data_IF_271871215772
#
_entry.id   IF_271871215772
#
_cell.length_a   1.000
_cell.length_b   1.000
_cell.length_c   1.000
_cell.angle_alpha   90.00
_cell.angle_beta   90.00
_cell.angle_gamma   90.00
#
_symmetry.space_group_name_H-M   'P 1'
#
loop_
_entity.id
_entity.type
_entity.pdbx_description
1 polymer ?
#
# COMPACT_ATOMS: atom_id res chain seq x y z
N UNK A 1 13.25 -28.49 13.31
CA UNK A 1 13.10 -28.70 14.77
C UNK A 1 12.60 -27.41 14.57
N UNK A 2 11.32 -27.72 15.47
CA UNK A 2 10.67 -26.15 16.20
C UNK A 2 11.27 -25.42 16.81
N UNK A 3 11.59 -24.06 16.21
CA UNK A 3 11.77 -23.07 17.22
C UNK A 3 11.48 -22.13 17.58
N UNK A 4 11.07 -22.09 19.05
CA UNK A 4 9.70 -21.39 19.72
C UNK A 4 10.72 -19.75 20.49
N UNK A 5 9.61 -18.93 19.74
CA UNK A 5 10.15 -17.95 20.09
C UNK A 5 8.99 -17.27 20.49
N UNK A 6 9.09 -15.40 21.03
CA UNK A 6 7.80 -14.90 21.22
C UNK A 6 7.07 -13.65 20.68
N UNK A 7 5.97 -13.63 20.24
CA UNK A 7 5.25 -12.55 19.81
C UNK A 7 3.89 -11.82 20.48
N UNK A 8 4.04 -10.96 20.50
CA UNK A 8 2.85 -10.24 21.64
C UNK A 8 3.15 -10.54 22.61
N UNK A 9 3.74 -10.43 23.53
CA UNK A 9 3.98 -11.35 24.95
C UNK A 9 3.67 -13.33 24.98
N UNK A 10 3.57 -14.01 23.80
CA UNK A 10 2.79 -15.14 23.93
C UNK A 10 4.19 -15.82 23.11
N UNK A 11 4.35 -16.90 24.33
CA UNK A 11 5.41 -18.05 23.22
C UNK A 11 4.61 -18.47 21.89
N UNK A 12 5.23 -18.61 20.99
CA UNK A 12 4.33 -19.28 19.51
C UNK A 12 6.52 -20.00 19.10
N UNK A 13 5.49 -20.99 18.43
CA UNK A 13 6.31 -21.77 17.42
C UNK A 13 6.34 -21.32 16.03
N UNK A 14 7.17 -21.36 15.56
CA UNK A 14 7.07 -20.76 13.86
C UNK A 14 6.68 -21.89 12.78
N UNK A 15 5.71 -21.96 12.47
CA UNK A 15 4.88 -22.87 11.28
C UNK A 15 6.67 -23.49 10.22
N UNK A 16 6.64 -24.81 9.82
CA UNK A 16 7.78 -24.97 9.38
C UNK A 16 7.35 -25.29 7.74
N UNK A 17 7.33 -23.94 6.81
CA UNK A 17 7.03 -24.12 5.62
C UNK A 17 7.44 -24.96 4.65
N UNK A 18 8.67 -26.03 5.01
CA UNK A 18 9.80 -26.43 4.34
C UNK A 18 9.01 -27.76 4.50
N UNK A 19 8.40 -28.22 5.51
CA UNK A 19 7.60 -29.74 5.65
C UNK A 19 6.29 -29.16 5.13
N UNK A 20 5.96 -30.08 3.52
CA UNK A 20 4.61 -30.50 3.48
C UNK A 20 3.60 -30.66 4.54
N UNK A 21 3.41 -31.90 5.14
CA UNK A 21 2.76 -32.26 6.39
C UNK A 21 2.26 -30.66 7.02
N UNK A 22 3.37 -30.09 7.49
CA UNK A 22 3.05 -29.07 8.37
C UNK A 22 2.39 -27.76 7.64
N UNK A 23 2.46 -27.83 6.48
CA UNK A 23 2.02 -26.73 5.23
C UNK A 23 0.27 -27.14 5.01
N UNK A 24 -0.17 -28.80 4.52
CA UNK A 24 -1.15 -28.92 4.34
C UNK A 24 -2.37 -29.05 5.86
N UNK A 25 -0.96 -29.35 6.64
CA UNK A 25 -2.12 -28.86 8.07
C UNK A 25 -2.23 -27.90 8.76
N UNK A 26 -1.68 -26.25 7.74
CA UNK A 26 -2.15 -25.59 7.82
C UNK A 26 -3.37 -25.15 7.44
N UNK A 27 -3.08 -25.27 5.49
CA UNK A 27 -4.11 -25.41 4.90
C UNK A 27 -5.61 -26.02 5.57
N UNK A 28 -5.87 -27.44 5.91
CA UNK A 28 -7.06 -27.95 5.94
C UNK A 28 -7.24 -26.69 7.52
N UNK A 29 -6.51 -26.33 8.29
CA UNK A 29 -7.06 -25.45 9.07
C UNK A 29 -7.84 -24.10 8.46
N UNK A 30 -6.79 -23.62 7.67
CA UNK A 30 -7.85 -21.88 7.28
C UNK A 30 -8.98 -23.01 6.25
N UNK A 31 -9.33 -23.21 5.69
CA UNK A 31 -9.81 -23.96 4.66
C UNK A 31 -11.35 -24.37 5.65
N UNK A 32 -10.88 -24.72 7.16
CA UNK A 32 -11.83 -25.66 7.93
C UNK A 32 -12.36 -24.11 8.47
N UNK A 33 -12.10 -23.24 8.66
CA UNK A 33 -12.10 -21.76 9.42
C UNK A 33 -13.03 -21.22 8.67
N UNK A 34 -12.87 -20.98 7.14
CA UNK A 34 -13.75 -20.43 6.04
C UNK A 34 -14.93 -20.75 5.72
N UNK A 35 -14.73 -22.26 5.84
CA UNK A 35 -16.00 -22.76 5.66
C UNK A 35 -17.31 -22.95 6.90
N UNK A 36 -16.52 -22.53 8.00
CA UNK A 36 -16.99 -22.86 9.39
C UNK A 36 -17.45 -21.24 9.99
N UNK A 37 -16.76 -20.32 9.39
CA UNK A 37 -16.97 -18.73 10.08
C UNK A 37 -17.28 -17.96 9.10
N UNK A 38 -17.54 -18.49 7.79
CA UNK A 38 -17.28 -17.51 6.62
C UNK A 38 -16.61 -16.27 6.48
N UNK A 39 -15.31 -16.70 6.64
CA UNK A 39 -14.30 -15.78 6.36
C UNK A 39 -13.42 -15.25 5.35
N UNK A 40 -14.06 -14.06 5.34
CA UNK A 40 -14.03 -13.36 3.82
C UNK A 40 -12.47 -13.62 3.48
N UNK A 41 -11.51 -13.03 4.39
CA UNK A 41 -9.49 -12.53 3.97
C UNK A 41 -9.31 -13.63 5.08
N UNK A 42 -8.20 -13.81 5.18
CA UNK A 42 -6.95 -13.74 6.38
C UNK A 42 -5.51 -13.26 6.32
N UNK A 43 -5.47 -12.87 7.13
CA UNK A 43 -4.05 -11.50 7.30
C UNK A 43 -2.88 -12.88 7.67
N UNK A 44 -1.85 -13.21 6.75
CA UNK A 44 -0.97 -13.39 7.45
C UNK A 44 0.42 -12.36 7.70
N UNK A 45 0.25 -12.06 9.06
CA UNK A 45 1.14 -10.87 9.72
C UNK A 45 2.68 -11.88 10.24
N UNK A 46 3.31 -10.93 9.81
CA UNK A 46 4.82 -11.35 10.43
C UNK A 46 6.10 -11.86 9.59
N UNK A 47 6.72 -12.99 9.96
CA UNK A 47 7.87 -13.97 9.19
C UNK A 47 9.21 -13.32 9.32
N UNK A 48 9.09 -11.81 9.17
CA UNK A 48 10.72 -11.06 9.45
C UNK A 48 11.17 -11.73 10.50
N UNK A 49 12.42 -11.60 10.36
CA UNK A 49 13.33 -11.99 11.77
C UNK A 49 13.43 -13.40 11.87
N UNK A 50 15.05 -14.27 11.86
CA UNK A 50 14.70 -15.49 12.11
C UNK A 50 15.28 -16.23 13.30
N UNK A 51 14.26 -16.91 13.97
CA UNK A 51 14.24 -17.03 15.54
C UNK A 51 15.87 -18.09 15.52
N UNK A 52 16.42 -18.74 14.29
CA UNK A 52 17.16 -19.65 14.83
C UNK A 52 19.01 -18.58 14.81
N UNK A 53 19.01 -17.26 14.01
CA UNK A 53 19.74 -16.54 14.13
C UNK A 53 19.20 -15.78 15.46
N UNK A 54 18.60 -15.27 15.64
CA UNK A 54 18.25 -14.41 17.29
C UNK A 54 18.34 -15.24 18.10
N UNK A 55 18.67 -16.46 18.54
CA UNK A 55 19.23 -17.56 19.06
C UNK A 55 20.46 -18.08 19.07
N UNK A 56 21.48 -17.92 18.25
CA UNK A 56 22.60 -17.70 18.03
C UNK A 56 22.74 -19.71 17.39
N UNK A 57 21.22 -19.80 16.86
CA UNK A 57 21.25 -21.21 15.75
C UNK A 57 21.76 -21.17 14.72
N UNK A 58 22.16 -22.35 13.97
CA UNK A 58 22.53 -22.31 12.45
C UNK A 58 21.00 -22.10 11.63
N UNK A 59 20.52 -21.73 10.89
CA UNK A 59 19.50 -21.89 10.57
C UNK A 59 19.59 -22.60 9.43
N UNK A 60 18.72 -24.11 8.85
CA UNK A 60 18.72 -24.60 8.10
C UNK A 60 19.14 -23.91 6.73
N UNK A 61 19.91 -24.78 5.59
CA UNK A 61 19.92 -24.22 4.27
C UNK A 61 18.69 -23.38 3.45
N UNK A 62 17.65 -24.22 3.51
CA UNK A 62 16.35 -23.87 3.19
C UNK A 62 15.17 -22.71 3.94
N UNK A 63 16.16 -21.77 4.79
CA UNK A 63 15.43 -21.12 6.08
C UNK A 63 16.52 -19.88 6.27
N UNK A 64 17.34 -19.94 5.10
CA UNK A 64 18.53 -18.41 5.96
C UNK A 64 18.06 -17.42 5.40
N UNK A 65 18.51 -16.12 5.96
CA UNK A 65 17.89 -14.96 5.69
C UNK A 65 16.40 -14.53 5.79
N UNK A 66 15.79 -14.36 4.65
CA UNK A 66 14.57 -13.74 4.57
C UNK A 66 13.64 -14.96 3.46
N UNK A 67 14.52 -15.77 3.27
CA UNK A 67 13.65 -17.38 2.88
C UNK A 67 12.20 -17.65 3.12
N UNK A 68 11.87 -17.67 4.29
CA UNK A 68 10.67 -18.04 5.34
C UNK A 68 9.37 -16.84 4.57
N UNK A 69 9.96 -15.92 4.33
CA UNK A 69 8.98 -14.43 3.37
C UNK A 69 8.60 -15.07 2.67
N UNK A 70 9.43 -15.52 1.66
CA UNK A 70 8.95 -16.09 0.09
C UNK A 70 8.25 -17.25 0.07
N UNK A 71 8.68 -17.95 1.44
CA UNK A 71 7.65 -19.64 1.52
C UNK A 71 6.00 -19.18 1.83
N UNK A 72 6.03 -17.80 3.03
CA UNK A 72 4.89 -17.58 3.30
C UNK A 72 3.94 -16.84 2.37
N UNK A 73 4.91 -16.44 1.51
CA UNK A 73 4.02 -15.44 0.33
C UNK A 73 3.28 -16.66 -1.10
N UNK A 74 4.46 -17.89 -1.33
CA UNK A 74 4.09 -19.02 -1.58
C UNK A 74 2.66 -20.00 -0.93
N UNK A 75 2.53 -19.65 0.16
CA UNK A 75 1.33 -20.69 1.32
C UNK A 75 0.43 -19.49 0.49
N UNK A 76 0.42 -18.27 1.02
CA UNK A 76 -0.71 -16.98 1.01
C UNK A 76 -0.82 -17.21 -0.43
N UNK A 77 -0.45 -17.15 -1.53
CA UNK A 77 -0.45 -17.68 -3.29
C UNK A 77 -1.55 -18.84 -3.28
N UNK A 78 -0.91 -20.11 -2.36
CA UNK A 78 -1.76 -20.77 -2.35
C UNK A 78 -3.21 -21.31 -2.05
N UNK A 79 -3.69 -20.20 -0.82
CA UNK A 79 -5.16 -20.04 -0.04
C UNK A 79 -5.67 -19.33 -1.14
N UNK A 80 -4.75 -18.35 -1.45
CA UNK A 80 -6.05 -17.79 -3.06
C UNK A 80 -6.28 -16.24 -2.74
N UNK A 81 -7.03 -15.46 -3.60
CA UNK A 81 -6.81 -14.06 -4.09
C UNK A 81 -7.85 -13.13 -2.44
N UNK A 82 -8.25 -14.01 -1.63
CA UNK A 82 -8.21 -13.59 -0.22
C UNK A 82 -7.59 -13.33 1.07
N UNK A 83 -6.30 -13.20 0.23
CA UNK A 83 -4.96 -13.61 1.16
C UNK A 83 -4.09 -12.11 1.38
N UNK A 84 -3.97 -12.02 2.72
CA UNK A 84 -3.13 -10.59 2.47
C UNK A 84 -1.53 -10.76 3.51
N UNK A 85 -0.42 -10.33 3.09
CA UNK A 85 0.49 -10.93 3.62
C UNK A 85 1.16 -9.17 4.29
N UNK A 86 2.12 -9.22 5.45
CA UNK A 86 2.42 -8.08 5.90
C UNK A 86 4.40 -7.91 5.43
N UNK A 87 4.85 -8.88 4.73
CA UNK A 87 5.83 -9.10 4.43
C UNK A 87 5.67 -9.54 3.05
N UNK A 88 7.27 -9.13 2.17
CA UNK A 88 7.42 -9.62 0.87
C UNK A 88 8.93 -10.05 0.65
N UNK A 89 9.37 -10.78 -0.11
CA UNK A 89 10.74 -10.83 -0.18
C UNK A 89 10.79 -11.63 -1.86
N UNK A 90 11.10 -11.85 -2.78
CA UNK A 90 11.49 -12.26 -4.03
C UNK A 90 9.86 -13.04 -5.13
N UNK A 91 9.32 -12.25 -3.83
CA UNK A 91 7.58 -12.80 -4.57
C UNK A 91 6.73 -11.73 -5.43
N UNK A 92 7.64 -10.85 -5.52
CA UNK A 92 6.66 -9.67 -6.22
C UNK A 92 5.99 -10.21 -7.82
N UNK A 93 6.13 -11.34 -8.25
CA UNK A 93 5.55 -11.81 -9.19
C UNK A 93 4.20 -12.49 -8.82
N UNK A 94 3.57 -12.59 -7.09
CA UNK A 94 2.76 -13.14 -6.80
C UNK A 94 1.71 -11.90 -6.43
N UNK A 95 0.08 -12.16 -7.37
CA UNK A 95 -0.62 -11.32 -6.97
C UNK A 95 -1.14 -11.36 -5.74
N UNK A 96 -0.62 -11.07 -4.73
CA UNK A 96 -0.63 -10.70 -3.46
C UNK A 96 -0.92 -9.04 -3.02
N UNK A 97 -2.43 -9.30 -2.48
CA UNK A 97 -2.24 -7.96 -0.96
C UNK A 97 -1.37 -7.54 -0.22
N UNK A 98 -0.39 -6.94 -0.44
CA UNK A 98 0.80 -6.61 0.67
C UNK A 98 0.38 -5.25 2.04
N UNK A 99 0.02 -5.45 3.02
CA UNK A 99 -0.21 -4.44 3.68
C UNK A 99 0.65 -3.49 4.61
N UNK A 100 1.12 -2.11 3.98
CA UNK A 100 2.04 -1.30 4.53
C UNK A 100 1.91 -1.25 6.04
N UNK A 101 3.23 -0.78 6.37
CA UNK A 101 3.26 -0.40 7.69
C UNK A 101 2.46 0.23 8.29
N UNK A 102 2.22 0.35 9.33
CA UNK A 102 1.29 1.73 10.07
C UNK A 102 2.11 2.93 10.36
N UNK A 103 1.34 3.63 10.34
CA UNK A 103 2.10 5.62 9.92
C UNK A 103 1.06 5.98 11.25
N UNK A 104 2.43 6.94 11.98
CA UNK A 104 1.63 7.80 12.62
C UNK A 104 0.14 8.74 12.12
N UNK A 105 -0.40 9.58 13.35
CA UNK A 105 -1.35 10.42 13.33
C UNK A 105 -1.16 11.56 12.83
N UNK A 106 0.02 11.88 12.12
CA UNK A 106 0.23 13.42 11.61
C UNK A 106 0.56 13.98 10.60
N UNK A 107 1.23 15.13 10.44
CA UNK A 107 1.56 15.64 8.96
C UNK A 107 3.27 15.10 9.03
N UNK A 108 3.63 14.30 9.37
CA UNK A 108 5.23 14.31 9.60
C UNK A 108 5.67 13.29 8.50
N UNK A 109 7.08 13.46 8.18
CA UNK A 109 7.70 12.31 7.22
C UNK A 109 7.92 10.64 7.94
N UNK A 110 6.57 10.80 9.41
CA UNK A 110 6.71 9.08 9.48
C UNK A 110 5.07 9.00 9.48
N UNK A 111 4.31 9.98 9.46
CA UNK A 111 2.75 9.94 9.07
C UNK A 111 2.17 9.90 7.13
N UNK A 112 1.33 11.29 7.28
CA UNK A 112 1.13 11.77 5.72
C UNK A 112 1.81 11.58 4.27
N UNK A 113 3.27 12.62 5.00
CA UNK A 113 4.16 12.60 3.77
C UNK A 113 5.32 11.23 3.65
N UNK A 114 4.73 10.08 4.46
CA UNK A 114 5.06 8.75 4.22
C UNK A 114 4.71 8.27 3.18
N UNK A 115 3.37 7.94 2.97
CA UNK A 115 2.73 7.13 2.15
C UNK A 115 3.19 7.17 0.91
N UNK A 116 3.53 8.54 -0.01
CA UNK A 116 3.50 8.08 -1.35
C UNK A 116 4.81 7.78 -1.37
N UNK A 117 6.24 8.19 -0.85
CA UNK A 117 7.73 7.48 -0.50
C UNK A 117 7.19 5.76 -0.12
N UNK A 118 6.43 5.59 0.20
CA UNK A 118 5.79 3.99 0.68
C UNK A 118 5.64 3.27 -0.58
N UNK A 119 4.74 3.83 -0.79
CA UNK A 119 3.62 3.41 -2.23
C UNK A 119 5.30 3.20 -3.24
N UNK A 120 5.68 4.27 -3.77
CA UNK A 120 6.21 4.06 -5.01
C UNK A 120 8.04 3.29 -4.35
N UNK A 121 8.25 3.35 -3.33
CA UNK A 121 9.49 2.28 -3.00
C UNK A 121 8.88 0.72 -3.20
N UNK A 122 7.69 0.52 -2.83
CA UNK A 122 7.34 -0.66 -2.95
C UNK A 122 6.70 -1.23 -4.50
N UNK A 123 5.86 -0.74 -5.24
CA UNK A 123 5.85 -0.58 -6.62
C UNK A 123 6.98 -1.02 -7.46
N UNK A 124 8.00 0.54 -7.42
CA UNK A 124 9.45 -0.20 -7.84
C UNK A 124 10.12 -1.29 -7.66
N UNK A 125 9.77 -2.20 -6.30
CA UNK A 125 10.23 -3.30 -5.95
C UNK A 125 9.54 -4.33 -6.37
N UNK A 126 7.94 -3.91 -7.33
CA UNK A 126 7.37 -5.07 -7.71
C UNK A 126 6.20 -5.33 -7.25
N UNK A 127 5.59 -4.93 -5.97
CA UNK A 127 4.86 -5.25 -5.08
C UNK A 127 3.60 -4.27 -5.63
N UNK A 128 2.81 -3.99 -6.35
CA UNK A 128 1.36 -3.38 -6.60
C UNK A 128 0.56 -3.43 -5.92
N UNK A 129 -0.10 -4.57 -5.46
CA UNK A 129 -1.30 -4.56 -5.07
C UNK A 129 -0.95 -4.21 -3.44
N UNK A 130 -0.78 -3.18 -3.15
CA UNK A 130 -0.64 -2.38 -1.48
C UNK A 130 -1.86 -2.20 -0.95
N UNK A 131 -2.11 -2.03 0.48
CA UNK A 131 -3.14 -2.14 1.64
C UNK A 131 -2.27 -1.43 2.23
N UNK A 132 -2.37 0.70 1.77
CA UNK A 132 -1.68 1.81 2.57
C UNK A 132 -2.25 1.37 3.99
N UNK A 133 -1.89 1.88 5.17
CA UNK A 133 -2.66 2.23 6.34
C UNK A 133 -3.35 3.29 6.43
N UNK A 134 -4.61 2.94 7.32
CA UNK A 134 -5.78 3.54 7.18
C UNK A 134 -5.79 4.91 7.26
N UNK A 135 -7.13 5.41 6.63
CA UNK A 135 -6.81 6.70 6.97
C UNK A 135 -6.88 7.59 8.53
N UNK A 136 -6.18 8.10 8.30
CA UNK A 136 -5.63 9.12 9.77
C UNK A 136 -4.24 8.29 10.30
N UNK A 137 -3.72 7.43 10.25
CA UNK A 137 -2.83 6.60 10.93
C UNK A 137 -3.46 5.58 11.84
N UNK A 138 -2.84 4.35 11.59
CA UNK A 138 -3.35 3.52 12.76
C UNK A 138 -2.09 3.30 14.32
N UNK A 139 -0.65 3.94 13.70
CA UNK A 139 0.39 3.72 14.91
C UNK A 139 -0.36 3.80 15.88
N UNK A 140 -0.78 5.16 16.54
CA UNK A 140 -0.37 5.07 17.70
C UNK A 140 -1.92 4.04 18.60
N UNK A 141 -3.08 3.70 18.39
CA UNK A 141 -4.12 3.42 18.08
C UNK A 141 -5.44 4.12 18.91
N UNK A 142 -4.39 5.43 18.96
CA UNK A 142 -5.62 7.10 18.85
C UNK A 142 -6.64 6.80 17.63
N UNK A 143 -7.52 7.45 17.82
CA UNK A 143 -9.18 8.08 16.51
C UNK A 143 -8.06 9.35 16.28
N UNK A 144 -7.88 9.77 15.40
CA UNK A 144 -7.79 10.96 14.69
C UNK A 144 -8.52 12.39 14.87
N UNK A 145 -8.09 12.91 15.56
CA UNK A 145 -9.63 13.94 15.75
C UNK A 145 -8.73 15.60 15.18
N UNK A 146 -7.52 15.47 14.10
CA UNK A 146 -7.72 16.57 13.25
C UNK A 146 -8.66 16.15 12.02
N UNK A 147 -9.45 16.90 11.85
CA UNK A 147 -10.47 16.98 10.53
C UNK A 147 -9.59 16.87 9.46
N UNK A 148 -8.79 17.87 9.35
CA UNK A 148 -8.28 18.29 7.85
C UNK A 148 -6.80 17.07 7.41
N UNK A 149 -6.47 16.58 8.26
CA UNK A 149 -5.74 15.51 8.19
C UNK A 149 -6.19 14.59 7.62
N UNK A 150 -7.52 13.95 8.44
CA UNK A 150 -8.59 12.89 7.68
C UNK A 150 -8.64 13.05 6.32
N UNK A 151 -8.86 14.21 6.72
CA UNK A 151 -9.62 14.90 4.92
C UNK A 151 -8.71 14.33 3.82
N UNK A 152 -7.51 14.79 3.75
CA UNK A 152 -6.39 15.13 3.05
C UNK A 152 -5.35 13.33 3.44
N UNK A 153 -5.71 12.76 4.13
CA UNK A 153 -5.41 11.27 3.83
C UNK A 153 -5.80 10.15 3.30
N UNK A 154 -7.63 10.74 3.46
CA UNK A 154 -8.82 10.07 2.49
C UNK A 154 -8.55 10.49 1.20
N UNK A 155 -8.25 12.14 0.94
CA UNK A 155 -7.78 12.25 -0.62
C UNK A 155 -7.04 11.13 -1.31
N UNK A 156 -5.95 11.11 -0.59
CA UNK A 156 -4.56 10.22 -0.86
C UNK A 156 -4.92 8.66 -1.24
N UNK A 157 -5.38 8.51 -0.38
CA UNK A 157 -6.29 6.99 -0.04
C UNK A 157 -7.10 6.61 -1.23
N UNK A 158 -7.86 7.19 -1.42
CA UNK A 158 -9.08 7.28 -2.37
C UNK A 158 -8.51 6.95 -3.83
N UNK A 159 -6.70 7.33 -3.91
CA UNK A 159 -6.15 7.15 -5.39
C UNK A 159 -5.07 6.14 -4.90
N UNK A 160 -5.47 5.15 -4.00
CA UNK A 160 -4.24 3.90 -3.40
C UNK A 160 -5.33 2.66 -3.58
N UNK A 161 -4.84 1.48 -4.19
CA UNK A 161 -5.45 0.75 -4.44
C UNK A 161 -6.54 -0.44 -3.19
N UNK A 162 -6.32 0.58 -2.03
CA UNK A 162 -7.24 0.03 -1.08
C UNK A 162 -7.36 1.15 -0.17
N UNK A 163 -8.77 1.39 0.28
CA UNK A 163 -9.29 2.42 0.99
C UNK A 163 -9.49 1.84 2.51
N UNK A 164 -8.78 1.82 3.71
CA UNK A 164 -9.27 1.32 4.89
C UNK A 164 -9.26 2.59 5.88
N UNK A 165 -9.91 1.89 6.88
CA UNK A 165 -10.26 3.17 8.12
C UNK A 165 -10.06 2.47 9.27
N UNK A 166 -9.37 3.15 9.86
CA UNK A 166 -9.33 2.57 11.84
C UNK A 166 -10.33 3.80 12.40
N UNK A 167 -9.92 5.16 12.01
CA UNK A 167 -10.73 6.27 12.61
C UNK A 167 -12.52 5.92 11.62
N UNK A 168 -13.48 6.04 12.04
CA UNK A 168 -14.13 5.86 11.49
C UNK A 168 -14.85 7.14 11.49
N UNK A 169 -15.35 7.45 9.64
CA UNK A 169 -16.04 8.82 9.45
C UNK A 169 -16.63 9.67 10.72
N UNK A 170 -17.81 8.81 10.72
CA UNK A 170 -18.98 9.43 11.82
C UNK A 170 -18.66 10.08 13.17
N UNK A 171 -16.94 9.34 13.79
CA UNK A 171 -16.73 10.26 14.82
C UNK A 171 -16.96 11.53 15.16
N UNK A 172 -16.61 12.40 13.92
CA UNK A 172 -16.29 13.44 13.95
C UNK A 172 -18.02 14.72 14.01
N UNK A 173 -19.37 13.65 13.75
CA UNK A 173 -20.31 14.44 14.37
C UNK A 173 -20.82 15.62 12.99
N UNK A 174 -19.69 15.63 12.08
CA UNK A 174 -19.52 16.51 11.35
C UNK A 174 -20.28 15.87 9.49
N UNK A 175 -21.32 16.61 9.00
CA UNK A 175 -21.74 16.12 7.55
C UNK A 175 -21.14 16.34 6.63
N UNK A 176 -20.02 17.13 6.86
CA UNK A 176 -18.84 17.32 5.66
C UNK A 176 -18.06 16.53 5.65
N UNK A 177 -17.43 15.94 6.75
CA UNK A 177 -16.42 14.90 7.01
C UNK A 177 -17.29 13.31 5.99
N UNK A 178 -18.17 13.18 6.56
CA UNK A 178 -18.95 12.00 5.90
C UNK A 178 -19.70 11.96 4.66
N UNK A 179 -19.76 13.32 3.85
CA UNK A 179 -20.14 13.41 2.60
C UNK A 179 -18.61 13.36 1.51
N UNK A 180 -17.88 13.99 2.11
CA UNK A 180 -16.28 14.24 1.92
C UNK A 180 -16.17 12.52 1.25
N UNK A 181 -16.02 11.42 2.87
CA UNK A 181 -15.62 10.17 2.85
C UNK A 181 -17.02 9.55 1.55
N UNK A 182 -18.31 9.82 1.24
CA UNK A 182 -18.94 9.43 0.37
C UNK A 182 -17.98 9.29 -0.83
N UNK A 183 -17.85 10.92 -1.43
CA UNK A 183 -17.73 10.88 -2.41
C UNK A 183 -16.21 10.66 -2.93
N UNK A 184 -15.32 10.48 -2.13
CA UNK A 184 -14.15 9.67 -2.44
C UNK A 184 -14.49 8.02 -2.59
N UNK A 185 -14.68 7.85 -1.63
CA UNK A 185 -15.52 6.00 -1.99
C UNK A 185 -15.99 5.88 -3.35
N UNK A 186 -17.04 6.84 -3.48
CA UNK A 186 -17.80 6.47 -4.75
C UNK A 186 -16.20 6.92 -6.12
N UNK A 187 -15.41 7.95 -6.08
CA UNK A 187 -14.00 8.29 -6.86
C UNK A 187 -13.17 7.00 -6.92
N UNK A 188 -13.14 6.18 -5.94
CA UNK A 188 -12.20 5.41 -5.87
C UNK A 188 -13.02 3.93 -6.85
N UNK A 189 -14.08 4.07 -6.09
CA UNK A 189 -14.59 3.18 -7.43
C UNK A 189 -15.08 3.21 -8.64
N UNK A 190 -15.23 4.21 -8.89
CA UNK A 190 -15.45 4.62 -10.23
C UNK A 190 -14.68 4.87 -10.98
N UNK A 191 -13.57 5.57 -10.74
CA UNK A 191 -12.41 5.57 -11.90
C UNK A 191 -11.01 5.60 -10.86
N UNK A 192 -10.76 4.86 -10.21
CA UNK A 192 -9.30 4.55 -9.48
C UNK A 192 -9.17 2.86 -9.41
N UNK A 193 -10.50 2.00 -9.44
CA UNK A 193 -10.33 0.55 -9.23
C UNK A 193 -10.29 0.08 -10.65
N UNK A 194 -11.07 0.83 -11.93
CA UNK A 194 -10.88 0.06 -13.07
C UNK A 194 -9.39 0.70 -13.81
N UNK A 195 -9.11 1.77 -13.10
CA UNK A 195 -6.81 2.35 -14.02
C UNK A 195 -6.06 0.44 -13.23
N UNK A 196 -6.77 0.31 -11.61
CA UNK A 196 -5.59 -0.20 -11.06
C UNK A 196 -5.83 -1.98 -11.35
N UNK A 197 -7.36 -1.98 -11.90
CA UNK A 197 -7.63 -3.07 -13.22
C UNK A 197 -7.01 -3.37 -14.10
N UNK A 198 -6.95 -2.68 -15.33
CA UNK A 198 -6.20 -2.08 -16.56
C UNK A 198 -4.89 -2.06 -16.02
N UNK A 199 -4.10 -2.28 -15.15
CA UNK A 199 -2.61 -2.02 -15.53
C UNK A 199 -2.53 -2.85 -14.58
N UNK A 200 -2.81 -3.70 -13.88
CA UNK A 200 -2.69 -5.07 -13.73
C UNK A 200 -2.35 -6.38 -14.41
N UNK A 201 -3.19 -5.84 -15.24
CA UNK A 201 -3.23 -6.56 -16.76
C UNK A 201 -2.04 -6.52 -17.27
N UNK A 202 -1.51 -5.06 -17.39
CA UNK A 202 -0.47 -4.98 -18.16
C UNK A 202 0.59 -5.10 -17.28
N UNK A 203 1.01 -5.36 -15.91
CA UNK A 203 1.99 -6.10 -15.16
C UNK A 203 2.65 -7.07 -15.12
N UNK A 204 0.69 -8.10 -15.49
CA UNK A 204 0.91 -9.59 -15.36
C UNK A 204 2.12 -10.00 -17.01
N UNK A 205 1.67 -8.99 -17.93
CA UNK A 205 3.06 -9.06 -18.77
C UNK A 205 4.32 -8.48 -19.09
N UNK A 206 4.42 -7.32 -18.26
CA UNK A 206 5.34 -6.35 -17.88
C UNK A 206 6.27 -6.56 -16.77
N UNK A 207 5.89 -6.47 -15.86
CA UNK A 207 6.19 -6.63 -14.61
C UNK A 207 5.78 -4.70 -14.03
N UNK A 208 5.91 -4.01 -15.39
CA UNK A 208 5.54 -2.48 -14.95
C UNK A 208 4.93 -2.00 -13.75
N UNK A 209 5.06 -1.27 -12.88
CA UNK A 209 4.20 -0.78 -11.86
C UNK A 209 3.47 0.03 -11.99
N UNK A 210 2.46 -0.04 -11.22
CA UNK A 210 0.84 0.51 -11.34
C UNK A 210 1.11 1.97 -10.99
N UNK A 211 1.92 1.94 -9.68
CA UNK A 211 2.01 3.50 -9.57
C UNK A 211 3.64 3.74 -9.36
N UNK A 212 3.44 5.10 -10.09
CA UNK A 212 5.12 5.35 -10.64
C UNK A 212 5.28 6.71 -10.40
N UNK A 213 6.74 6.87 -10.44
CA UNK A 213 7.25 8.18 -9.85
C UNK A 213 7.44 8.87 -11.07
N UNK A 214 7.34 10.17 -10.98
CA UNK A 214 7.67 11.24 -12.06
C UNK A 214 8.22 11.09 -13.16
N UNK A 215 9.46 10.50 -12.69
CA UNK A 215 10.81 10.17 -13.88
C UNK A 215 10.10 8.94 -14.90
N UNK A 216 9.40 8.53 -14.74
CA UNK A 216 9.04 6.99 -14.95
C UNK A 216 8.47 7.48 -16.60
N UNK A 217 7.97 8.78 -16.59
CA UNK A 217 7.30 9.37 -18.05
C UNK A 217 8.40 10.19 -18.63
N UNK A 218 9.16 11.17 -17.41
CA UNK A 218 10.45 11.88 -18.08
C UNK A 218 11.55 11.74 -17.17
N UNK A 219 12.25 10.31 -18.08
CA UNK A 219 13.49 9.77 -17.32
C UNK A 219 15.07 10.64 -17.42
N UNK A 220 14.64 11.55 -18.56
CA UNK A 220 16.09 12.41 -18.61
C UNK A 220 15.73 14.13 -18.05
N UNK A 221 14.69 14.33 -16.99
CA UNK A 221 14.65 15.40 -16.31
C UNK A 221 14.75 15.22 -15.03
N UNK A 222 15.92 15.90 -14.64
CA UNK A 222 16.61 15.64 -13.02
C UNK A 222 15.80 16.30 -11.88
N UNK A 223 14.54 17.09 -12.35
CA UNK A 223 13.62 17.42 -11.74
C UNK A 223 12.54 16.41 -10.77
N UNK A 224 12.59 15.73 -11.59
CA UNK A 224 11.81 14.34 -11.48
C UNK A 224 12.44 13.24 -10.37
N UNK A 225 13.57 13.52 -10.33
CA UNK A 225 13.93 12.47 -9.36
C UNK A 225 13.93 12.94 -7.86
N UNK A 226 13.71 13.91 -7.61
CA UNK A 226 13.11 13.94 -6.05
C UNK A 226 12.04 14.36 -5.46
N UNK A 227 10.78 14.42 -6.78
CA UNK A 227 9.72 14.36 -6.73
C UNK A 227 9.16 13.23 -5.54
N UNK A 228 9.00 13.46 -4.35
CA UNK A 228 8.15 12.37 -3.20
C UNK A 228 6.69 12.70 -2.87
N UNK A 229 6.13 13.75 -3.85
CA UNK A 229 4.94 13.98 -2.93
C UNK A 229 4.17 14.17 -3.80
N UNK A 230 3.96 13.58 -5.30
CA UNK A 230 3.25 13.11 -6.54
C UNK A 230 3.48 11.68 -6.98
N UNK A 231 2.97 10.68 -7.46
CA UNK A 231 2.86 10.02 -7.84
C UNK A 231 1.74 9.99 -9.77
N UNK A 232 1.95 8.76 -10.20
CA UNK A 232 1.33 8.46 -11.26
C UNK A 232 0.27 7.39 -11.14
N UNK A 233 -0.65 6.74 -11.68
CA UNK A 233 -1.44 5.63 -11.65
C UNK A 233 -1.06 5.26 -13.10
N UNK A 234 -0.29 4.45 -13.68
CA UNK A 234 0.19 4.36 -15.06
C UNK A 234 0.49 5.62 -15.98
N UNK A 235 -0.30 5.51 -16.46
CA UNK A 235 0.69 6.86 -17.82
C UNK A 235 -0.52 7.80 -17.67
N UNK A 236 -1.50 7.73 -17.16
CA UNK A 236 -2.74 8.28 -17.40
C UNK A 236 -3.15 9.06 -16.23
N UNK A 237 -2.72 8.94 -15.21
CA UNK A 237 -3.78 9.81 -14.27
C UNK A 237 -2.61 10.29 -13.18
N UNK A 238 -1.99 11.78 -12.94
CA UNK A 238 -1.16 12.31 -11.86
C UNK A 238 -1.85 12.71 -10.65
N UNK A 239 -1.06 12.35 -9.72
CA UNK A 239 -2.30 12.79 -8.88
C UNK A 239 -0.91 13.85 -7.55
N UNK A 240 -1.35 14.68 -7.34
CA UNK A 240 -0.41 15.37 -6.53
C UNK A 240 -1.35 16.30 -5.29
N UNK A 241 -1.38 15.51 -4.29
CA UNK A 241 -2.43 15.39 -2.96
C UNK A 241 -1.68 16.61 -2.25
N UNK A 242 -2.00 17.09 -1.15
CA UNK A 242 -1.92 18.32 -0.47
C UNK A 242 -1.46 17.35 0.81
N UNK A 243 -0.12 17.28 0.92
CA UNK A 243 0.50 17.56 2.62
C UNK A 243 0.77 18.14 3.70
N UNK A 244 0.67 19.47 3.40
CA UNK A 244 0.65 20.18 4.18
C UNK A 244 -0.18 21.06 4.77
N UNK A 245 -0.40 21.35 6.47
CA UNK A 245 -1.57 21.75 7.34
C UNK A 245 -1.76 23.11 6.60
N UNK A 246 -2.70 23.07 6.44
CA UNK A 246 -3.40 24.34 6.31
C UNK A 246 -3.03 24.73 4.33
N UNK A 247 -2.81 24.31 3.80
CA UNK A 247 -2.43 24.36 2.38
C UNK A 247 -3.48 24.52 1.23
N UNK A 248 -3.63 25.46 0.74
CA UNK A 248 -4.58 25.61 -0.31
C UNK A 248 -4.36 25.72 -2.22
N UNK A 249 -3.07 25.66 -1.63
CA UNK A 249 -2.15 25.74 -3.38
C UNK A 249 -1.03 24.89 -3.24
N UNK A 250 -0.24 24.71 -4.40
CA UNK A 250 0.93 23.32 -4.05
C UNK A 250 1.44 23.88 -5.34
N UNK A 251 2.57 23.48 -5.41
CA UNK A 251 3.68 23.11 -6.71
C UNK A 251 3.26 21.90 -7.52
N UNK A 252 2.95 21.72 -8.81
CA UNK A 252 2.86 20.52 -9.15
C UNK A 252 3.69 20.38 -10.54
N UNK A 253 4.41 19.12 -10.50
CA UNK A 253 5.06 19.14 -12.24
C UNK A 253 4.81 18.35 -12.53
N UNK A 254 4.14 18.88 -13.92
CA UNK A 254 3.15 17.30 -15.24
C UNK A 254 4.43 16.99 -15.93
N UNK A 255 4.78 15.87 -15.76
CA UNK A 255 6.04 14.78 -16.77
C UNK A 255 5.79 15.68 -18.23
N UNK A 256 6.61 15.53 -18.83
CA UNK A 256 6.35 15.57 -20.35
C UNK A 256 5.70 14.55 -20.60
N UNK A 257 6.50 13.06 -20.98
CA UNK A 257 6.63 11.91 -21.92
C UNK A 257 5.47 12.33 -23.33
N UNK A 258 5.63 13.49 -23.70
CA UNK A 258 4.96 13.69 -24.97
C UNK A 258 3.50 13.69 -25.01
N UNK A 259 3.02 14.21 -23.34
CA UNK A 259 1.52 14.23 -23.25
C UNK A 259 1.28 15.56 -23.36
N UNK A 260 -0.05 15.63 -23.23
CA UNK A 260 -0.79 17.08 -22.25
C UNK A 260 -1.64 16.36 -21.21
N UNK A 261 -1.52 17.14 -20.00
CA UNK A 261 -2.68 17.04 -18.74
C UNK A 261 -3.43 18.03 -18.31
N UNK A 262 -4.73 16.85 -18.24
CA UNK A 262 -6.19 17.66 -18.43
C UNK A 262 -6.49 17.66 -16.42
N UNK A 263 -6.29 18.75 -15.92
CA UNK A 263 -6.72 18.96 -14.71
C UNK A 263 -8.35 18.89 -14.66
N UNK A 264 -8.34 17.44 -13.70
CA UNK A 264 -10.02 16.93 -13.95
C UNK A 264 -10.89 18.22 -12.72
N UNK A 265 -10.75 19.20 -12.47
CA UNK A 265 -11.82 20.08 -12.00
C UNK A 265 -11.95 21.19 -12.99
N UNK A 266 -10.94 21.56 -13.18
CA UNK A 266 -11.13 23.15 -14.28
C UNK A 266 -11.16 22.79 -15.94
N UNK A 267 -10.91 21.51 -16.04
CA UNK A 267 -10.60 21.08 -17.49
C UNK A 267 -9.48 21.84 -18.61
N UNK A 268 -8.95 22.51 -17.41
CA UNK A 268 -7.87 23.04 -17.88
C UNK A 268 -6.36 22.59 -18.44
N UNK A 269 -6.29 22.40 -19.77
CA UNK A 269 -5.21 21.45 -20.26
C UNK A 269 -3.89 22.66 -19.96
N UNK A 270 -2.60 21.90 -19.91
CA UNK A 270 -1.31 22.02 -19.69
C UNK A 270 -0.43 21.31 -20.71
N UNK A 271 0.69 21.95 -20.93
CA UNK A 271 1.28 20.62 -21.57
C UNK A 271 2.19 20.23 -20.92
N UNK A 272 2.79 18.79 -21.46
CA UNK A 272 3.63 17.98 -20.60
C UNK A 272 5.28 19.00 -20.60
N UNK A 273 5.91 18.62 -19.32
CA UNK A 273 7.10 19.09 -18.81
C UNK A 273 7.00 20.51 -17.94
N UNK A 274 5.45 21.22 -17.60
CA UNK A 274 5.17 22.07 -16.94
C UNK A 274 5.29 22.09 -15.59
N UNK A 275 5.37 23.24 -14.90
CA UNK A 275 5.54 23.39 -13.38
C UNK A 275 4.38 24.20 -13.18
N UNK A 276 3.76 24.09 -12.57
CA UNK A 276 2.74 24.98 -11.88
C UNK A 276 3.09 25.12 -10.68
N UNK A 277 2.97 26.56 -10.51
CA UNK A 277 3.47 26.92 -9.24
C UNK A 277 2.44 27.83 -8.41
N UNK A 278 2.09 27.61 -7.12
CA UNK A 278 0.69 28.06 -6.66
C UNK A 278 -0.21 27.76 -7.05
N UNK A 279 -0.57 26.12 -7.23
CA UNK A 279 -1.57 25.53 -7.98
C UNK A 279 -2.85 25.48 -7.13
N UNK A 280 -3.96 26.42 -6.99
CA UNK A 280 -5.26 26.28 -6.58
C UNK A 280 -5.67 24.44 -6.21
N UNK A 281 -6.22 24.48 -5.21
CA UNK A 281 -6.29 22.76 -4.67
C UNK A 281 -7.16 22.93 -3.77
#
# INVERSE_FOLDING_TARGET
IPVMSQWRGKFCVKLNLTNPGAVHWFLDRVESLQAHLGMEYILLEGGEGNPFEEQALRPPQALVGDKYIELMADLAASIGDSTIVTAGTRSSHRPLFVRMTPLQSDWGPTGLKAIIPSLLHHTLLGYNFLIPDAVGGSLSGDLVTDQELFIRWLEIAAFLPVISFHTPPWVYGDDQVLNLTRTYISKHQSEVVPLVEKYAEGWLLTGNPIYRPMWWLSPSDPKTFTIDDQFLIGDEVLVAPVVEKGAAQRDIYLPDGGFQWQDSRSAQVFDGGTFLQDYPV
#
